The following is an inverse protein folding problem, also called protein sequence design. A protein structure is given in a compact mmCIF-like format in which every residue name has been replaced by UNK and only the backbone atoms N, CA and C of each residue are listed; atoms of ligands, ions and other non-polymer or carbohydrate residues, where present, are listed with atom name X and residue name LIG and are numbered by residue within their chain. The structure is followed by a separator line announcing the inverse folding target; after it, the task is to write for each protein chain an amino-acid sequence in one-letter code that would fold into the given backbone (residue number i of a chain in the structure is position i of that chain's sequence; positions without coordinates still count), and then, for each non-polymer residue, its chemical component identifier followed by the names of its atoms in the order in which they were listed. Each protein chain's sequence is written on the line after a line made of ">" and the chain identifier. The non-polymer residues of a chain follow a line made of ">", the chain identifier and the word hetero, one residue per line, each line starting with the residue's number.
data_IF_071324614393
#
_entry.id   IF_071324614393
#
_cell.length_a   1.000
_cell.length_b   1.000
_cell.length_c   1.000
_cell.angle_alpha   90.00
_cell.angle_beta   90.00
_cell.angle_gamma   90.00
#
_symmetry.space_group_name_H-M   'P 1'
#
loop_
_entity.id
_entity.type
_entity.pdbx_description
1 polymer ?
#
# COMPACT_ATOMS: atom_id res chain seq x y z
N UNK A 1 -0.16 -3.16 -31.51
CA UNK A 1 0.02 -2.37 -32.23
C UNK A 1 2.01 -1.23 -32.03
N UNK A 2 2.52 -1.96 -32.68
CA UNK A 2 3.73 -1.67 -33.36
C UNK A 2 4.70 -1.77 -32.38
N UNK A 3 4.60 -2.60 -30.77
CA UNK A 3 5.41 -2.33 -29.75
C UNK A 3 5.03 -4.12 -29.77
N UNK A 4 6.63 -4.50 -29.39
CA UNK A 4 6.88 -6.07 -29.47
C UNK A 4 5.94 -6.16 -28.08
N UNK A 5 5.57 -7.67 -28.16
CA UNK A 5 4.91 -8.44 -26.85
C UNK A 5 5.97 -8.61 -25.91
N UNK A 6 5.60 -8.36 -24.53
CA UNK A 6 6.40 -8.54 -23.25
C UNK A 6 6.88 -6.97 -23.02
N UNK A 7 6.53 -6.20 -23.84
CA UNK A 7 7.21 -4.30 -23.10
C UNK A 7 6.29 -4.36 -21.77
N UNK A 8 6.62 -3.91 -21.12
CA UNK A 8 6.09 -3.47 -19.55
C UNK A 8 6.48 -2.13 -18.94
N UNK A 9 7.17 -1.23 -19.82
CA UNK A 9 7.17 0.02 -19.46
C UNK A 9 6.07 1.10 -20.03
N UNK A 10 6.04 1.91 -18.66
CA UNK A 10 5.15 2.47 -18.64
C UNK A 10 4.48 3.60 -19.82
N UNK A 11 3.22 3.21 -20.25
CA UNK A 11 2.42 3.42 -21.32
C UNK A 11 3.09 3.00 -22.68
N UNK A 12 3.97 2.00 -22.85
CA UNK A 12 4.55 1.09 -23.86
C UNK A 12 2.97 -0.24 -23.52
N UNK A 13 2.67 -0.67 -22.21
CA UNK A 13 2.42 -1.84 -22.46
C UNK A 13 1.08 -1.99 -22.77
N UNK A 14 0.11 -3.04 -22.78
CA UNK A 14 -0.77 -3.32 -23.32
C UNK A 14 -2.60 -2.58 -22.75
N UNK A 15 -2.05 -2.58 -21.36
CA UNK A 15 -2.74 -1.47 -20.55
C UNK A 15 -3.28 -0.49 -21.14
N UNK A 16 -1.95 0.40 -21.15
CA UNK A 16 -1.73 1.98 -21.64
C UNK A 16 -2.35 2.34 -22.93
N UNK A 17 -2.28 0.96 -24.03
CA UNK A 17 -3.07 1.21 -25.50
C UNK A 17 -4.64 1.09 -24.97
N UNK A 18 -5.11 0.24 -24.58
CA UNK A 18 -6.60 -0.02 -23.78
C UNK A 18 -6.59 0.91 -23.20
N UNK A 19 -6.48 2.05 -22.18
CA UNK A 19 -6.74 3.38 -21.79
C UNK A 19 -6.54 4.46 -22.97
N UNK A 20 -5.71 4.76 -23.65
CA UNK A 20 -5.96 5.80 -24.71
C UNK A 20 -7.21 5.24 -25.72
N UNK A 21 -7.48 4.09 -25.58
CA UNK A 21 -8.62 4.02 -26.49
C UNK A 21 -10.03 3.93 -26.15
N UNK A 22 -9.87 3.97 -24.43
CA UNK A 22 -10.92 4.11 -24.01
C UNK A 22 -11.06 5.53 -22.99
N UNK A 23 -10.26 5.62 -22.50
CA UNK A 23 -10.08 6.69 -21.29
C UNK A 23 -9.16 8.29 -22.04
N UNK A 24 -9.45 8.51 -23.44
CA UNK A 24 -8.65 9.20 -23.73
C UNK A 24 -9.34 10.63 -23.41
N UNK A 25 -8.39 11.74 -22.75
CA UNK A 25 -9.12 12.89 -22.49
C UNK A 25 -8.74 13.23 -21.17
N UNK A 26 -9.34 11.63 -20.34
CA UNK A 26 -9.55 11.03 -19.07
C UNK A 26 -8.62 10.29 -18.05
N UNK A 27 -7.52 10.32 -18.76
CA UNK A 27 -6.34 9.62 -17.44
C UNK A 27 -5.80 10.08 -17.25
N UNK A 28 -5.16 9.70 -15.76
CA UNK A 28 -4.61 10.62 -14.86
C UNK A 28 -3.25 11.65 -15.83
N UNK A 29 -2.97 13.10 -14.68
CA UNK A 29 -2.65 13.82 -15.54
C UNK A 29 -1.61 14.27 -15.57
N UNK A 30 -0.71 13.51 -14.59
CA UNK A 30 0.75 13.36 -14.94
C UNK A 30 1.64 12.66 -15.77
N UNK A 31 0.76 11.06 -15.90
CA UNK A 31 1.77 10.36 -16.84
C UNK A 31 1.09 10.51 -18.55
N UNK A 32 -0.65 11.19 -18.41
CA UNK A 32 -1.09 11.15 -20.02
C UNK A 32 -1.19 10.46 -21.25
N UNK A 33 -0.03 9.14 -20.79
CA UNK A 33 0.01 7.95 -21.81
C UNK A 33 -0.58 6.86 -21.29
N UNK A 34 -1.06 7.06 -20.14
CA UNK A 34 -1.35 5.33 -19.41
C UNK A 34 -1.89 5.71 -17.90
N UNK A 35 -2.68 4.78 -17.33
CA UNK A 35 -3.36 5.14 -15.98
C UNK A 35 -2.95 4.13 -15.24
N UNK A 36 -2.38 4.52 -14.12
CA UNK A 36 -2.18 3.77 -12.96
C UNK A 36 -3.66 2.58 -12.73
N UNK A 37 -4.65 3.19 -12.25
CA UNK A 37 -5.73 2.64 -12.23
C UNK A 37 -6.93 2.29 -13.54
N UNK A 38 -6.00 2.04 -14.67
CA UNK A 38 -6.58 1.90 -15.60
C UNK A 38 -7.42 0.62 -15.53
N UNK A 39 -8.03 0.65 -16.88
CA UNK A 39 -9.26 -0.83 -17.42
C UNK A 39 -8.93 -2.03 -16.61
N UNK A 40 -7.57 -1.86 -17.53
CA UNK A 40 -6.90 -3.60 -17.11
C UNK A 40 -6.28 -4.25 -16.19
N UNK A 41 -5.69 -3.00 -15.34
CA UNK A 41 -5.27 -2.86 -13.97
C UNK A 41 -6.49 -3.56 -13.09
N UNK A 42 -7.68 -3.11 -13.35
CA UNK A 42 -8.63 -3.11 -12.64
C UNK A 42 -9.31 -4.12 -12.23
N UNK A 43 -8.93 -5.45 -13.02
CA UNK A 43 -9.14 -7.00 -13.30
C UNK A 43 -8.54 -7.55 -11.79
N UNK A 44 -7.26 -7.46 -11.83
CA UNK A 44 -6.55 -8.27 -10.46
C UNK A 44 -6.53 -7.32 -9.51
N UNK A 45 -7.12 -6.25 -9.68
CA UNK A 45 -7.07 -5.24 -8.05
C UNK A 45 -8.57 -5.88 -7.76
N UNK A 46 -9.63 -6.26 -8.45
CA UNK A 46 -10.71 -7.07 -8.22
C UNK A 46 -10.44 -8.76 -7.61
N UNK A 47 -9.56 -9.13 -8.13
CA UNK A 47 -9.39 -10.14 -7.68
C UNK A 47 -8.32 -10.16 -6.17
N UNK A 48 -7.68 -8.80 -6.31
CA UNK A 48 -6.95 -8.66 -4.41
C UNK A 48 -7.93 -8.32 -3.37
N UNK A 49 -9.05 -7.45 -4.03
CA UNK A 49 -10.23 -7.58 -3.21
C UNK A 49 -11.45 -8.79 -2.29
N UNK A 50 -11.43 -9.89 -4.10
CA UNK A 50 -12.04 -11.09 -4.00
C UNK A 50 -11.49 -12.25 -2.67
N UNK A 51 -9.87 -11.59 -2.90
CA UNK A 51 -9.13 -12.80 -1.31
C UNK A 51 -8.97 -12.33 -0.35
N UNK A 52 -9.52 -10.94 -0.02
CA UNK A 52 -9.85 -10.08 1.08
C UNK A 52 -11.30 -10.56 1.46
N UNK A 53 -12.10 -10.93 0.46
CA UNK A 53 -13.37 -11.08 1.01
C UNK A 53 -13.50 -12.39 1.81
N UNK A 54 -12.81 -13.66 0.64
CA UNK A 54 -12.11 -15.07 1.17
C UNK A 54 -12.24 -14.71 2.60
N UNK A 55 -10.70 -14.18 2.86
CA UNK A 55 -10.34 -14.05 4.68
C UNK A 55 -11.57 -13.65 5.47
N UNK A 56 -12.09 -12.61 5.15
CA UNK A 56 -12.95 -12.24 6.02
C UNK A 56 -14.32 -13.28 6.19
N UNK A 57 -14.89 -13.87 5.38
CA UNK A 57 -15.33 -15.00 5.21
C UNK A 57 -14.95 -16.15 6.06
N UNK A 58 -13.50 -16.35 5.90
CA UNK A 58 -12.54 -17.70 6.53
C UNK A 58 -12.69 -17.20 8.40
N UNK A 59 -12.49 -16.17 8.39
CA UNK A 59 -12.76 -15.60 9.89
C UNK A 59 -14.22 -15.58 10.74
N UNK A 60 -15.07 -15.50 9.58
CA UNK A 60 -16.48 -15.60 10.25
C UNK A 60 -16.76 -17.31 10.36
N UNK A 61 -16.38 -17.79 9.87
CA UNK A 61 -16.90 -19.33 9.91
C UNK A 61 -16.73 -20.11 11.19
N UNK A 62 -17.41 -21.01 11.51
CA UNK A 62 -17.49 -22.10 12.59
C UNK A 62 -16.58 -22.59 13.24
N UNK A 63 -15.17 -22.17 12.21
CA UNK A 63 -13.73 -23.35 12.74
C UNK A 63 -13.38 -22.44 14.16
N UNK A 64 -12.49 -23.30 14.61
CA UNK A 64 -11.52 -23.30 15.67
C UNK A 64 -10.92 -21.99 15.41
N UNK A 65 -10.27 -20.60 16.19
CA UNK A 65 -9.65 -19.84 15.88
C UNK A 65 -8.10 -20.33 15.37
N UNK A 66 -8.01 -21.66 16.26
CA UNK A 66 -6.68 -21.89 15.62
C UNK A 66 -6.25 -22.26 14.59
N UNK A 67 -7.52 -23.12 14.22
CA UNK A 67 -7.50 -23.77 12.93
C UNK A 67 -7.87 -22.59 11.68
N UNK A 68 -8.41 -21.19 12.01
CA UNK A 68 -8.77 -20.09 11.37
C UNK A 68 -7.18 -19.76 11.36
N UNK A 69 -6.11 -19.63 12.11
CA UNK A 69 -5.18 -18.68 12.01
C UNK A 69 -3.93 -19.99 10.90
N UNK A 70 -4.16 -21.28 11.24
CA UNK A 70 -3.37 -22.37 10.35
C UNK A 70 -3.80 -21.98 9.00
N UNK A 71 -4.68 -22.42 9.02
CA UNK A 71 -5.32 -22.38 7.60
C UNK A 71 -5.18 -20.94 6.60
N UNK A 72 -5.21 -19.83 7.48
CA UNK A 72 -4.94 -18.71 7.07
C UNK A 72 -3.31 -18.14 6.54
N UNK A 73 -2.55 -19.05 7.48
CA UNK A 73 -0.96 -18.74 7.43
C UNK A 73 -0.66 -19.52 6.39
N UNK A 74 -0.82 -20.67 5.94
CA UNK A 74 -0.73 -21.79 4.83
C UNK A 74 -1.34 -21.05 3.70
N UNK A 75 -2.34 -20.56 3.66
CA UNK A 75 -2.94 -19.80 2.30
C UNK A 75 -2.22 -18.47 1.92
N UNK A 76 -1.76 -18.12 3.15
CA UNK A 76 -0.77 -16.40 2.86
C UNK A 76 0.59 -17.32 2.29
N UNK A 77 1.18 -17.93 3.12
CA UNK A 77 2.43 -18.43 2.44
C UNK A 77 2.40 -19.10 1.13
N UNK A 78 1.08 -19.90 0.44
CA UNK A 78 0.88 -20.45 -0.97
C UNK A 78 1.21 -19.01 -2.21
N UNK A 79 -0.10 -17.94 -1.29
CA UNK A 79 -0.39 -16.55 -2.37
C UNK A 79 1.41 -15.94 -2.17
N UNK A 80 2.10 -16.15 -1.59
CA UNK A 80 3.40 -15.18 -1.43
C UNK A 80 4.33 -16.38 -2.75
N UNK A 81 4.42 -17.90 -2.53
CA UNK A 81 4.76 -18.60 -3.06
C UNK A 81 4.53 -18.70 -4.80
N UNK A 82 3.32 -18.22 -5.06
CA UNK A 82 2.33 -18.30 -6.57
C UNK A 82 3.02 -17.10 -6.80
N UNK A 83 2.88 -16.07 -5.68
CA UNK A 83 3.22 -14.92 -6.29
C UNK A 83 4.91 -14.48 -7.19
N UNK A 84 5.71 -15.21 -6.40
CA UNK A 84 6.88 -15.73 -6.94
C UNK A 84 7.08 -16.59 -8.20
N UNK A 85 6.50 -17.63 -8.14
CA UNK A 85 6.15 -18.15 -9.17
C UNK A 85 6.07 -17.57 -10.77
N UNK A 86 4.49 -16.88 -10.43
CA UNK A 86 3.78 -15.85 -11.55
C UNK A 86 4.96 -14.71 -12.05
N UNK A 87 5.54 -14.26 -11.15
CA UNK A 87 6.96 -13.32 -11.89
C UNK A 87 8.04 -13.99 -12.46
N UNK A 88 8.22 -14.91 -12.77
CA UNK A 88 8.86 -15.59 -13.39
C UNK A 88 8.45 -16.51 -15.13
N UNK A 89 7.63 -17.00 -14.58
CA UNK A 89 6.79 -17.33 -15.66
C UNK A 89 5.34 -17.06 -16.03
N UNK A 90 4.75 -15.80 -15.92
CA UNK A 90 3.85 -15.12 -16.56
C UNK A 90 4.23 -13.97 -16.39
N UNK A 91 4.44 -12.83 -15.87
CA UNK A 91 4.52 -11.24 -15.63
C UNK A 91 5.18 -11.05 -14.23
N UNK A 92 6.09 -10.52 -14.88
CA UNK A 92 6.64 -9.05 -13.75
C UNK A 92 6.06 -9.00 -12.63
N UNK A 93 6.22 -9.18 -11.19
CA UNK A 93 5.75 -8.10 -10.14
C UNK A 93 5.67 -6.69 -10.28
N UNK A 94 4.90 -6.23 -10.75
CA UNK A 94 4.78 -4.64 -10.94
C UNK A 94 3.30 -3.81 -10.39
N UNK A 95 3.88 -3.46 -9.62
CA UNK A 95 2.32 -2.45 -8.36
C UNK A 95 1.65 -1.62 -9.71
N UNK A 96 2.41 -1.18 -10.65
CA UNK A 96 1.60 0.06 -11.44
C UNK A 96 0.94 -0.50 -12.46
N UNK A 97 1.28 -2.00 -12.53
CA UNK A 97 0.33 -2.55 -13.31
C UNK A 97 -0.62 -3.41 -12.97
N UNK A 98 -0.91 -3.21 -11.47
CA UNK A 98 -1.25 -4.45 -10.19
C UNK A 98 -1.06 -5.56 -11.26
N UNK A 99 -0.11 -6.28 -11.48
CA UNK A 99 0.01 -7.45 -12.41
C UNK A 99 -0.30 -8.79 -11.05
N UNK A 100 -0.99 -9.80 -11.89
CA UNK A 100 -1.37 -10.98 -11.12
C UNK A 100 -0.15 -11.21 -10.19
N UNK A 101 0.87 -11.54 -10.25
CA UNK A 101 1.94 -12.12 -9.38
C UNK A 101 2.07 -10.51 -8.31
N UNK A 102 1.97 -9.65 -8.51
CA UNK A 102 2.00 -8.59 -7.67
C UNK A 102 0.65 -8.71 -6.76
N UNK A 103 -0.82 -8.87 -7.34
CA UNK A 103 -2.11 -9.48 -6.45
C UNK A 103 -1.80 -10.55 -5.81
N UNK A 104 -1.40 -11.61 -6.00
CA UNK A 104 -0.83 -12.63 -4.80
C UNK A 104 0.41 -12.23 -4.00
N UNK A 105 0.79 -11.76 -4.46
CA UNK A 105 2.54 -11.65 -3.20
C UNK A 105 1.84 -10.51 -2.40
N UNK A 106 1.49 -9.24 -2.82
CA UNK A 106 0.90 -8.23 -2.29
C UNK A 106 -0.32 -9.40 -1.05
N UNK A 107 -0.96 -9.94 -1.92
CA UNK A 107 -2.25 -10.49 -0.66
C UNK A 107 -1.67 -12.05 0.23
N UNK A 108 -0.99 -12.17 0.09
CA UNK A 108 0.17 -13.51 0.74
C UNK A 108 0.43 -12.86 1.75
N UNK A 109 1.32 -11.96 1.73
CA UNK A 109 1.95 -11.28 2.65
C UNK A 109 0.91 -10.28 3.46
N UNK A 110 0.01 -9.95 3.06
CA UNK A 110 -0.79 -9.23 4.20
C UNK A 110 -1.99 -10.52 4.96
N UNK A 111 -1.77 -12.06 4.22
CA UNK A 111 -2.67 -12.57 5.02
C UNK A 111 -1.63 -13.04 6.09
N UNK A 112 -0.36 -13.40 5.91
CA UNK A 112 1.04 -13.71 6.62
C UNK A 112 0.99 -12.84 7.89
N UNK A 113 1.00 -11.48 7.60
CA UNK A 113 1.44 -10.60 8.61
C UNK A 113 0.04 -10.49 9.41
N UNK A 114 -1.25 -10.39 8.99
CA UNK A 114 -2.71 -10.41 9.69
C UNK A 114 -2.77 -11.63 10.63
N UNK A 115 -2.01 -12.68 10.14
CA UNK A 115 -2.04 -14.00 10.90
C UNK A 115 -1.62 -14.03 12.29
N UNK A 116 -0.05 -13.79 11.94
CA UNK A 116 0.62 -13.22 13.10
C UNK A 116 0.10 -12.47 13.93
N UNK A 117 -0.88 -10.95 13.89
CA UNK A 117 -1.43 -10.47 14.46
C UNK A 117 -2.30 -11.22 15.22
N UNK A 118 -3.29 -11.87 14.48
CA UNK A 118 -4.40 -12.32 15.19
C UNK A 118 -3.83 -13.77 15.87
N UNK A 119 -3.04 -14.25 15.79
CA UNK A 119 -2.54 -15.04 16.60
C UNK A 119 -1.99 -14.49 18.16
N UNK A 120 -1.16 -13.39 17.63
CA UNK A 120 -0.27 -12.66 18.94
C UNK A 120 -1.97 -12.09 19.96
N UNK A 121 -2.59 -11.62 19.53
CA UNK A 121 -3.55 -10.51 19.98
C UNK A 121 -5.23 -11.39 20.48
N UNK A 122 -5.69 -12.52 19.69
CA UNK A 122 -7.05 -12.50 20.05
C UNK A 122 -6.99 -14.51 20.50
N UNK A 123 -5.98 -15.32 19.58
CA UNK A 123 -5.71 -16.76 19.72
C UNK A 123 -4.63 -16.95 20.67
N UNK A 124 -3.52 -16.72 21.34
CA UNK A 124 -2.30 -17.10 22.16
C UNK A 124 -2.99 -17.82 23.03
N UNK A 125 -1.95 -18.75 23.66
CA UNK A 125 -3.11 -19.19 24.93
C UNK A 125 -2.46 -17.96 26.39
N UNK A 126 -1.43 -17.74 26.27
CA UNK A 126 -0.94 -17.03 27.15
C UNK A 126 -1.59 -15.45 27.84
N UNK A 127 -2.25 -15.36 28.36
CA UNK A 127 -3.21 -14.07 28.99
C UNK A 127 -2.12 -12.92 28.83
N UNK A 128 -0.86 -12.68 29.71
CA UNK A 128 0.26 -11.88 30.18
C UNK A 128 0.61 -11.71 28.50
N UNK A 129 1.36 -12.21 27.64
CA UNK A 129 1.37 -12.40 26.13
C UNK A 129 0.46 -11.76 25.68
N UNK A 130 -0.66 -11.86 25.58
CA UNK A 130 -1.69 -10.91 25.16
C UNK A 130 -1.78 -9.53 25.78
N UNK A 131 -2.02 -9.35 26.68
CA UNK A 131 -2.21 -8.26 27.25
C UNK A 131 -0.96 -7.27 27.23
N UNK A 132 0.42 -7.66 26.95
CA UNK A 132 1.61 -7.03 26.59
C UNK A 132 1.44 -6.68 24.99
N UNK A 133 0.97 -7.27 24.49
CA UNK A 133 0.68 -7.46 23.06
C UNK A 133 -0.67 -6.21 22.79
N UNK A 134 -1.57 -6.10 23.40
CA UNK A 134 -2.45 -5.10 23.19
C UNK A 134 -2.09 -3.88 23.33
N UNK A 135 -1.62 -4.12 24.64
CA UNK A 135 -1.04 -2.78 25.28
C UNK A 135 -0.06 -2.21 24.04
N UNK A 136 0.76 -3.02 23.70
CA UNK A 136 2.14 -2.81 22.65
C UNK A 136 1.15 -2.17 20.75
N UNK A 137 0.21 -2.81 20.63
CA UNK A 137 -0.26 -2.27 19.01
C UNK A 137 -1.86 -1.66 19.59
N UNK A 138 -2.05 -1.05 21.07
CA UNK A 138 -3.08 -0.34 21.06
C UNK A 138 -2.87 1.38 19.90
N UNK A 139 -1.93 1.68 19.84
CA UNK A 139 -1.96 2.93 18.78
C UNK A 139 -2.44 2.55 17.62
N UNK A 140 -1.67 1.17 17.10
CA UNK A 140 -1.82 0.66 15.98
C UNK A 140 -3.64 0.39 15.51
N UNK A 141 -4.40 -0.17 17.07
CA UNK A 141 -5.60 -0.65 16.61
C UNK A 141 -6.50 0.94 16.64
N UNK A 142 -6.04 2.14 17.54
CA UNK A 142 -6.44 3.23 17.46
C UNK A 142 -6.96 3.51 16.27
N UNK A 143 -5.28 4.10 15.13
CA UNK A 143 -5.36 4.37 13.92
C UNK A 143 -5.83 3.28 12.75
N UNK A 144 -5.92 2.19 12.66
CA UNK A 144 -6.88 1.12 12.16
C UNK A 144 -8.22 1.51 12.69
N UNK A 145 -8.71 1.80 13.76
CA UNK A 145 -10.08 2.10 13.87
C UNK A 145 -11.00 3.27 13.07
N UNK A 146 -9.19 4.39 12.63
CA UNK A 146 -9.88 5.67 12.13
C UNK A 146 -9.56 5.71 10.57
N UNK A 147 -9.02 4.55 10.30
CA UNK A 147 -8.22 4.03 8.95
C UNK A 147 -9.06 5.54 7.84
N UNK A 148 -10.54 5.27 7.72
CA UNK A 148 -10.58 6.24 6.76
C UNK A 148 -10.34 7.71 6.72
N UNK A 149 -10.94 8.38 8.15
CA UNK A 149 -10.52 9.48 8.64
C UNK A 149 -9.19 10.01 8.49
N UNK A 150 -8.37 9.41 8.82
CA UNK A 150 -6.95 9.55 9.02
C UNK A 150 -6.30 9.60 7.26
N UNK A 151 -7.01 8.73 6.60
CA UNK A 151 -6.55 8.72 5.13
C UNK A 151 -6.95 10.11 4.67
N UNK A 152 -8.22 10.67 4.68
CA UNK A 152 -8.82 11.60 4.30
C UNK A 152 -8.01 12.52 4.43
N UNK A 153 -7.97 12.60 6.03
CA UNK A 153 -7.25 13.81 6.92
C UNK A 153 -5.71 13.99 6.53
N UNK A 154 -5.19 12.96 6.61
CA UNK A 154 -3.54 12.71 5.98
C UNK A 154 -3.34 13.83 4.44
N UNK A 155 -4.55 13.23 3.91
CA UNK A 155 -4.01 13.87 2.49
C UNK A 155 -4.70 15.30 2.38
N UNK A 156 -5.68 15.35 2.61
CA UNK A 156 -5.84 16.97 3.18
C UNK A 156 -4.72 18.09 3.63
N UNK A 157 -3.99 17.68 4.77
CA UNK A 157 -2.62 18.22 5.39
C UNK A 157 -1.94 18.11 4.68
N UNK A 158 -1.43 16.89 3.69
CA UNK A 158 -0.25 16.95 2.69
C UNK A 158 -0.43 17.79 1.66
N UNK A 159 -1.91 18.04 0.98
CA UNK A 159 -2.36 19.08 0.59
C UNK A 159 -1.71 20.48 0.75
N UNK A 160 -2.70 20.54 2.28
CA UNK A 160 -2.29 22.62 2.74
C UNK A 160 -0.89 22.27 2.61
N UNK A 161 0.11 21.54 2.93
CA UNK A 161 1.75 21.61 3.13
C UNK A 161 2.12 22.22 1.49
N UNK A 162 1.63 21.69 1.13
CA UNK A 162 1.95 22.32 -0.83
C UNK A 162 1.23 23.26 -0.71
N UNK A 163 0.01 23.80 -1.20
CA UNK A 163 -0.50 24.98 -1.15
C UNK A 163 -0.04 26.42 -0.73
N UNK A 164 0.48 25.94 0.77
CA UNK A 164 1.09 27.22 1.70
C UNK A 164 2.57 27.52 1.02
N UNK A 165 2.75 28.59 1.00
CA UNK A 165 3.51 28.79 -0.08
C UNK A 165 4.54 30.58 0.93
N UNK A 166 5.31 29.94 1.17
CA UNK A 166 6.46 31.74 1.76
C UNK A 166 7.29 32.20 0.80
N UNK A 167 7.07 33.28 0.84
CA UNK A 167 8.28 34.05 0.13
C UNK A 167 9.40 34.18 0.45
N UNK A 168 10.78 32.92 -0.06
CA UNK A 168 11.73 33.74 0.45
C UNK A 168 12.84 35.01 -0.01
N UNK A 169 14.25 35.48 0.83
CA UNK A 169 14.66 36.74 0.42
C UNK A 169 15.03 36.74 -0.83
N UNK A 170 15.30 35.63 -1.73
CA UNK A 170 15.47 35.43 -3.03
C UNK A 170 14.21 35.61 -4.09
N UNK A 171 13.37 36.21 -3.38
CA UNK A 171 11.91 35.96 -4.31
C UNK A 171 11.56 34.67 -5.07
N UNK A 172 11.95 33.29 -4.44
CA UNK A 172 10.87 32.06 -4.61
C UNK A 172 10.35 32.19 -3.66
N UNK A 173 9.35 31.15 -4.53
CA UNK A 173 8.49 31.07 -3.37
C UNK A 173 8.25 29.31 -2.59
N UNK A 174 8.21 29.15 -1.53
CA UNK A 174 8.66 27.63 -0.92
C UNK A 174 7.72 27.35 -0.35
N UNK A 175 6.82 26.05 -0.70
CA UNK A 175 5.69 25.56 0.07
C UNK A 175 6.47 25.22 1.35
N UNK A 176 5.20 25.27 2.40
CA UNK A 176 5.18 24.78 4.10
C UNK A 176 5.68 23.68 4.30
N UNK A 177 5.72 22.66 3.58
CA UNK A 177 6.27 20.85 3.63
C UNK A 177 7.33 21.37 3.29
N UNK A 178 8.33 21.72 2.16
CA UNK A 178 9.31 22.23 1.49
C UNK A 178 9.93 22.50 2.53
N UNK A 179 9.60 23.67 3.24
CA UNK A 179 10.20 24.41 4.58
C UNK A 179 10.23 23.62 5.73
N UNK A 180 9.03 22.72 6.21
CA UNK A 180 9.79 21.53 7.52
C UNK A 180 10.41 20.48 6.95
N UNK A 181 10.42 20.03 5.60
CA UNK A 181 11.63 19.61 5.34
C UNK A 181 12.97 19.75 5.33
N UNK A 182 13.48 21.34 4.72
CA UNK A 182 14.64 21.93 5.25
C UNK A 182 15.52 21.01 6.32
N UNK A 183 15.55 21.66 7.27
CA UNK A 183 16.24 21.10 8.28
C UNK A 183 16.26 19.82 8.84
N UNK A 184 15.50 18.56 8.60
CA UNK A 184 15.70 17.36 8.26
C UNK A 184 16.82 16.54 7.03
N UNK A 185 16.57 17.52 5.65
CA UNK A 185 17.36 17.54 5.05
C UNK A 185 19.00 17.53 5.51
N UNK A 186 18.89 18.47 6.02
CA UNK A 186 20.90 19.29 6.38
C UNK A 186 21.25 18.15 7.59
N UNK A 187 20.50 17.08 7.79
CA UNK A 187 20.88 16.08 9.12
C UNK A 187 22.14 15.39 8.06
N UNK A 188 23.62 15.19 8.52
CA UNK A 188 24.38 14.47 7.86
C UNK A 188 23.88 12.82 8.03
N UNK A 189 22.91 12.47 7.21
CA UNK A 189 22.65 11.04 6.95
C UNK A 189 22.07 11.09 5.71
N UNK A 190 21.76 9.66 4.90
CA UNK A 190 21.56 9.91 3.48
C UNK A 190 20.78 10.40 3.28
N UNK A 191 20.07 11.17 2.06
CA UNK A 191 18.97 11.09 1.65
C UNK A 191 17.52 10.32 1.13
N UNK A 192 17.55 9.07 1.94
CA UNK A 192 16.81 8.37 1.41
C UNK A 192 16.38 8.46 3.29
N UNK A 193 17.33 8.21 4.55
CA UNK A 193 16.76 8.65 5.79
C UNK A 193 16.44 9.44 5.96
N UNK A 194 16.75 10.54 5.62
CA UNK A 194 15.78 12.26 5.95
C UNK A 194 14.48 11.87 5.20
N UNK A 195 14.13 11.10 4.19
CA UNK A 195 12.68 11.25 3.72
C UNK A 195 12.08 10.21 4.14
N UNK A 196 12.84 9.39 5.06
CA UNK A 196 11.91 8.37 5.63
C UNK A 196 11.71 8.57 6.92
N UNK A 197 12.65 9.79 7.70
CA UNK A 197 12.14 9.75 8.97
C UNK A 197 11.23 11.61 8.84
N UNK A 198 10.94 11.66 7.66
CA UNK A 198 10.59 12.90 7.35
C UNK A 198 8.95 12.45 7.28
N UNK A 199 8.99 11.08 6.96
CA UNK A 199 7.45 10.29 6.27
C UNK A 199 6.95 10.05 7.86
N UNK A 200 7.84 9.26 8.78
CA UNK A 200 8.05 8.79 10.02
C UNK A 200 7.33 9.98 11.17
N UNK A 201 7.92 11.18 11.01
CA UNK A 201 7.50 12.62 11.93
C UNK A 201 6.06 12.70 11.47
N UNK A 202 6.11 12.78 10.07
CA UNK A 202 4.33 12.95 9.39
C UNK A 202 3.37 11.83 9.66
N UNK A 203 3.59 11.47 10.06
CA UNK A 203 2.78 10.12 10.50
C UNK A 203 2.40 9.92 12.13
N UNK A 204 3.91 10.71 12.96
CA UNK A 204 3.33 10.62 14.25
C UNK A 204 2.44 11.65 14.50
N UNK A 205 2.82 13.03 13.63
CA UNK A 205 2.02 14.42 14.15
C UNK A 205 0.48 13.85 13.88
N UNK A 206 -0.08 13.01 12.52
CA UNK A 206 -1.21 12.51 12.34
C UNK A 206 -1.99 11.70 13.32
N UNK A 207 -0.98 11.27 14.54
CA UNK A 207 -1.17 10.61 16.02
C UNK A 207 -1.46 10.88 17.22
N UNK A 208 -1.69 12.31 16.81
CA UNK A 208 -1.26 13.31 18.11
C UNK A 208 -2.64 14.54 18.13
#
# INVERSE_FOLDING_TARGET
>A
PGIGAGVLEPGMDFGAYVDRMVLDGHMWVQSKTWDPEGMLSTIPAVCSQLLGVLAGRWLLSQHSRTEQTVWMLLAGLLLVWLGVILDTILMPINKSLWTPSYSRLAAGWAAVVFTAFYWLLDVNPHGAVRAAAARWTKPFVIYGMNALFIFAFSGLVAKMLGFIKFSQADGSMLSLGKTLYAPIRALPIAPVNTSLLYALLFNAAMFA
#
